data_IF_657377456659
#
_entry.id   IF_657377456659
#
_cell.length_a   1.000
_cell.length_b   1.000
_cell.length_c   1.000
_cell.angle_alpha   90.00
_cell.angle_beta   90.00
_cell.angle_gamma   90.00
#
_symmetry.space_group_name_H-M   'P 1'
#
loop_
_entity.id
_entity.type
_entity.pdbx_description
1 polymer ?
#
# COMPACT_ATOMS: atom_id res chain seq x y z
N UNK A 1 -46.27 -14.38 -14.63
CA UNK A 1 -44.82 -15.00 -14.50
C UNK A 1 -43.86 -13.91 -14.26
N UNK A 2 -43.44 -13.53 -13.40
CA UNK A 2 -42.69 -12.06 -13.18
C UNK A 2 -40.72 -13.35 -13.26
N UNK A 3 -40.39 -13.24 -14.70
CA UNK A 3 -38.97 -13.87 -14.47
C UNK A 3 -37.61 -12.88 -13.59
N UNK A 4 -37.35 -13.63 -12.55
CA UNK A 4 -36.41 -13.31 -11.16
C UNK A 4 -35.42 -13.15 -11.96
N UNK A 5 -34.73 -12.47 -12.31
CA UNK A 5 -33.06 -11.72 -12.57
C UNK A 5 -32.03 -12.31 -11.64
N UNK A 6 -31.15 -13.20 -11.78
CA UNK A 6 -30.09 -13.26 -10.68
C UNK A 6 -29.30 -12.26 -10.22
N UNK A 7 -29.60 -11.97 -9.19
CA UNK A 7 -28.35 -11.35 -8.41
C UNK A 7 -26.96 -11.84 -8.45
N UNK A 8 -26.67 -10.95 -9.33
CA UNK A 8 -25.04 -11.11 -9.27
C UNK A 8 -24.43 -10.85 -8.30
N UNK A 9 -24.11 -11.72 -7.36
CA UNK A 9 -23.25 -11.39 -6.03
C UNK A 9 -21.64 -10.46 -6.49
N UNK A 10 -21.91 -9.83 -6.02
CA UNK A 10 -21.01 -9.19 -6.03
C UNK A 10 -19.57 -9.61 -5.21
N UNK A 11 -18.69 -10.47 -5.78
CA UNK A 11 -17.69 -11.03 -5.10
C UNK A 11 -16.23 -9.79 -4.86
N UNK A 12 -15.93 -10.03 -3.34
CA UNK A 12 -15.11 -9.26 -2.76
C UNK A 12 -14.33 -8.32 -3.84
N UNK A 13 -14.27 -7.41 -4.06
CA UNK A 13 -13.64 -6.02 -4.34
C UNK A 13 -12.44 -6.17 -4.10
N UNK A 14 -11.13 -6.99 -5.22
CA UNK A 14 -9.89 -6.91 -4.61
C UNK A 14 -9.39 -5.08 -4.82
N UNK A 15 -8.91 -4.90 -3.49
CA UNK A 15 -8.72 -3.65 -2.89
C UNK A 15 -7.72 -2.66 -4.09
N UNK A 16 -8.14 -1.80 -4.47
CA UNK A 16 -8.01 -1.10 -5.83
C UNK A 16 -6.42 -0.72 -5.34
N UNK A 17 -5.73 -1.35 -6.16
CA UNK A 17 -4.40 -0.68 -6.85
C UNK A 17 -4.31 0.48 -8.11
N UNK A 18 -4.10 1.70 -8.18
CA UNK A 18 -4.16 2.81 -9.06
C UNK A 18 -2.62 2.80 -9.60
N UNK A 19 -2.10 3.26 -10.89
CA UNK A 19 -0.94 3.32 -11.02
C UNK A 19 -0.69 4.86 -11.58
N UNK A 20 -0.43 6.21 -10.96
CA UNK A 20 -0.79 7.37 -10.94
C UNK A 20 0.56 8.06 -10.54
N UNK A 21 0.83 9.12 -11.53
CA UNK A 21 1.73 10.49 -11.18
C UNK A 21 0.77 11.04 -10.12
N UNK A 22 0.71 10.75 -8.97
CA UNK A 22 0.22 11.69 -7.90
C UNK A 22 0.41 11.53 -6.42
N UNK A 23 0.77 12.22 -5.48
CA UNK A 23 1.51 13.25 -5.78
C UNK A 23 2.55 13.25 -5.79
N UNK A 24 3.74 14.04 -7.08
CA UNK A 24 5.18 13.37 -7.09
C UNK A 24 6.09 14.95 -6.24
N UNK A 25 6.80 14.11 -5.53
CA UNK A 25 7.62 15.31 -5.26
C UNK A 25 8.79 15.49 -6.56
N UNK A 26 8.29 14.90 -7.90
CA UNK A 26 8.68 15.65 -9.15
C UNK A 26 7.93 15.15 -10.57
N UNK A 27 7.27 16.03 -11.17
CA UNK A 27 5.57 15.72 -11.75
C UNK A 27 6.32 14.49 -12.86
N UNK A 28 7.36 13.72 -13.38
CA UNK A 28 7.53 12.96 -13.71
C UNK A 28 8.08 11.44 -13.22
N UNK A 29 7.97 11.42 -11.81
CA UNK A 29 8.58 10.03 -10.90
C UNK A 29 7.24 9.38 -11.46
N UNK A 30 7.46 7.90 -12.22
CA UNK A 30 6.29 6.92 -12.05
C UNK A 30 6.25 5.89 -11.28
N UNK A 31 5.04 5.63 -10.10
CA UNK A 31 5.17 5.00 -9.31
C UNK A 31 3.61 4.18 -8.92
N UNK A 32 3.56 3.67 -7.92
CA UNK A 32 2.22 2.98 -7.76
C UNK A 32 1.48 3.44 -6.73
N UNK A 33 0.18 3.70 -6.90
CA UNK A 33 -0.69 4.25 -5.55
C UNK A 33 -1.79 3.26 -5.16
N UNK A 34 -1.50 3.27 -4.03
CA UNK A 34 -2.74 2.53 -2.90
C UNK A 34 -3.38 3.05 -2.07
N UNK A 35 -4.82 3.00 -2.31
CA UNK A 35 -5.88 3.59 -1.36
C UNK A 35 -5.70 2.79 -0.12
N UNK A 36 -5.80 3.31 0.92
CA UNK A 36 -6.19 3.27 2.55
C UNK A 36 -6.87 3.57 3.05
N UNK A 37 -8.56 2.88 3.35
CA UNK A 37 -9.15 3.54 3.75
C UNK A 37 -9.19 3.35 5.32
N UNK A 38 -8.79 4.07 6.27
CA UNK A 38 -8.31 4.29 7.45
C UNK A 38 -9.41 3.59 8.35
N UNK A 39 -10.71 3.97 8.02
CA UNK A 39 -11.96 3.83 8.56
C UNK A 39 -12.36 1.92 8.42
N UNK A 40 -11.46 1.13 7.74
CA UNK A 40 -11.34 -0.11 6.96
C UNK A 40 -11.76 -0.76 8.46
N UNK A 41 -12.83 -2.09 8.48
CA UNK A 41 -12.94 -3.09 9.84
C UNK A 41 -11.08 -4.06 9.37
N UNK A 42 -11.14 -4.05 8.35
CA UNK A 42 -9.59 -4.87 7.75
C UNK A 42 -8.91 -4.54 8.86
N UNK A 43 -8.47 -5.85 9.57
CA UNK A 43 -6.80 -5.58 10.53
C UNK A 43 -5.59 -5.57 9.52
N UNK A 44 -5.50 -5.63 8.03
CA UNK A 44 -4.18 -5.58 7.40
C UNK A 44 -4.03 -4.03 7.02
N UNK A 45 -5.31 -3.54 6.51
CA UNK A 45 -4.92 -1.71 6.14
C UNK A 45 -5.32 -1.25 7.82
N UNK A 46 -5.90 -1.69 8.65
CA UNK A 46 -5.90 -1.06 10.25
C UNK A 46 -4.27 -0.95 10.42
N UNK A 47 -3.60 -1.74 10.27
CA UNK A 47 -1.67 -2.22 10.82
C UNK A 47 -1.49 -1.43 9.75
N UNK A 48 -1.55 -1.12 8.52
CA UNK A 48 -0.87 0.07 8.09
C UNK A 48 -1.10 1.45 8.47
N UNK A 49 -2.41 1.37 8.57
CA UNK A 49 -2.68 3.41 8.92
C UNK A 49 -2.16 3.08 10.74
N UNK A 50 -1.41 2.32 11.39
CA UNK A 50 -0.79 2.73 12.82
C UNK A 50 0.39 2.98 11.94
N UNK A 51 1.18 2.59 11.11
CA UNK A 51 2.55 2.74 10.58
C UNK A 51 2.11 4.47 9.85
N UNK A 52 1.49 4.21 9.46
CA UNK A 52 1.64 5.59 8.63
C UNK A 52 1.77 6.97 9.96
N UNK A 53 1.63 7.00 11.27
CA UNK A 53 1.96 7.67 12.08
C UNK A 53 3.08 7.99 12.18
N UNK A 54 4.52 7.31 11.91
CA UNK A 54 5.58 7.58 12.01
C UNK A 54 6.46 8.26 10.58
N UNK A 55 5.29 8.26 9.83
CA UNK A 55 5.76 9.62 8.40
C UNK A 55 6.45 10.48 8.90
N UNK A 56 7.40 10.92 8.61
CA UNK A 56 8.10 12.82 9.13
C UNK A 56 7.14 13.56 7.73
N UNK A 57 7.31 14.85 7.62
CA UNK A 57 6.06 15.49 6.56
C UNK A 57 6.98 15.96 5.99
N UNK A 58 6.84 15.70 4.96
CA UNK A 58 8.38 15.99 3.81
C UNK A 58 7.67 17.15 2.84
N UNK A 59 7.57 18.75 3.20
CA UNK A 59 8.23 19.44 2.29
C UNK A 59 6.16 20.12 1.85
N UNK A 60 5.58 19.36 1.99
CA UNK A 60 4.18 19.53 1.91
C UNK A 60 3.16 19.11 2.76
N UNK A 61 1.80 20.04 2.60
CA UNK A 61 1.12 19.77 4.00
C UNK A 61 0.53 18.56 3.49
N UNK A 62 0.28 17.34 4.46
CA UNK A 62 -0.37 16.12 4.39
C UNK A 62 0.46 15.14 3.53
N UNK A 63 1.73 15.34 3.19
CA UNK A 63 2.51 14.61 2.54
C UNK A 63 3.63 14.23 3.63
N UNK A 64 3.70 12.55 3.84
CA UNK A 64 4.50 11.87 4.27
C UNK A 64 5.96 10.83 3.91
N UNK A 65 6.96 11.06 4.86
CA UNK A 65 7.87 10.29 4.25
C UNK A 65 8.36 9.05 5.39
N UNK A 66 7.85 7.72 4.78
CA UNK A 66 8.29 6.94 5.69
C UNK A 66 9.43 6.77 5.36
N UNK A 67 10.22 5.54 6.13
CA UNK A 67 11.78 5.14 6.14
C UNK A 67 11.57 3.78 6.06
N UNK A 68 12.63 3.15 5.25
CA UNK A 68 12.41 1.86 4.50
C UNK A 68 12.46 0.96 5.75
N UNK A 69 13.28 1.32 6.69
CA UNK A 69 13.18 0.53 8.32
C UNK A 69 11.88 0.47 8.73
N UNK A 70 10.69 1.46 8.53
CA UNK A 70 9.45 1.32 9.67
C UNK A 70 8.52 0.44 8.38
N UNK A 71 8.57 0.92 6.72
CA UNK A 71 7.38 0.36 6.07
C UNK A 71 8.35 0.38 4.71
N UNK A 72 8.22 -0.72 4.03
CA UNK A 72 8.88 -0.81 2.55
C UNK A 72 8.09 -1.71 1.50
N UNK A 73 7.75 -0.94 0.09
CA UNK A 73 7.02 -1.85 -0.83
C UNK A 73 8.06 -2.85 -1.73
N UNK A 74 7.30 -3.99 -2.07
CA UNK A 74 7.72 -4.86 -2.81
C UNK A 74 6.72 -4.91 -4.05
N UNK A 75 7.39 -4.66 -5.71
CA UNK A 75 7.14 -4.76 -6.97
C UNK A 75 7.27 -6.63 -7.24
N UNK A 76 6.28 -7.10 -7.77
CA UNK A 76 5.99 -8.31 -8.47
C UNK A 76 5.39 -8.56 -9.65
N UNK A 77 6.20 -8.45 -10.84
CA UNK A 77 5.69 -8.64 -12.03
C UNK A 77 5.37 -10.43 -12.45
N UNK A 78 4.52 -10.29 -13.04
CA UNK A 78 4.28 -11.81 -13.56
C UNK A 78 2.91 -11.52 -15.03
N UNK A 79 3.64 -11.97 -16.52
CA UNK A 79 3.31 -11.30 -17.46
C UNK A 79 2.46 -10.04 -17.28
N UNK A 80 1.28 -9.92 -17.89
CA UNK A 80 0.71 -8.29 -17.80
C UNK A 80 0.39 -7.90 -16.09
N UNK A 81 0.40 -8.82 -15.08
CA UNK A 81 -0.30 -8.74 -13.61
C UNK A 81 1.17 -8.13 -12.80
N UNK A 82 0.61 -6.79 -12.34
CA UNK A 82 1.80 -6.67 -11.02
C UNK A 82 1.23 -6.56 -9.62
N UNK A 83 2.41 -7.29 -9.14
CA UNK A 83 1.54 -7.33 -7.36
C UNK A 83 2.68 -6.47 -6.77
N UNK A 84 1.63 -5.57 -5.62
CA UNK A 84 2.72 -4.81 -4.48
C UNK A 84 2.52 -5.19 -3.01
N UNK A 85 3.53 -5.72 -2.85
CA UNK A 85 3.35 -6.07 -0.96
C UNK A 85 3.74 -5.41 -0.17
N UNK A 86 2.97 -4.62 0.59
CA UNK A 86 3.40 -3.89 1.63
C UNK A 86 4.51 -4.62 2.96
N UNK A 87 5.47 -4.44 3.09
CA UNK A 87 6.25 -5.29 4.31
C UNK A 87 6.61 -4.38 5.29
N UNK A 88 6.71 -4.56 6.87
CA UNK A 88 7.59 -3.90 7.65
C UNK A 88 7.68 -5.00 8.54
N UNK A 89 8.95 -4.58 9.54
CA UNK A 89 9.37 -5.31 10.16
C UNK A 89 8.61 -5.61 11.61
N UNK A 90 8.43 -6.80 11.96
CA UNK A 90 7.62 -7.53 12.64
C UNK A 90 7.72 -6.72 14.17
N UNK A 91 9.16 -6.71 14.55
CA UNK A 91 9.11 -5.54 15.40
C UNK A 91 8.82 -4.16 15.17
N UNK A 92 8.86 -3.50 14.64
CA UNK A 92 8.39 -2.33 14.58
C UNK A 92 6.86 -2.19 14.49
N UNK A 93 5.98 -2.95 14.11
CA UNK A 93 4.59 -2.98 14.14
C UNK A 93 4.07 -3.34 15.89
N UNK A 94 4.77 -4.77 16.09
CA UNK A 94 4.73 -4.32 17.47
C UNK A 94 4.85 -3.74 18.98
N UNK A 95 5.99 -3.02 18.26
CA UNK A 95 5.80 -1.65 18.95
C UNK A 95 5.37 -0.36 19.39
N UNK A 96 4.62 -0.23 17.85
CA UNK A 96 3.32 0.45 17.39
C UNK A 96 2.14 -0.21 17.97
N UNK A 97 1.81 -1.43 17.98
CA UNK A 97 0.96 -1.98 18.67
C UNK A 97 0.92 -2.01 20.48
N UNK A 98 2.09 -1.31 21.00
CA UNK A 98 2.18 -1.50 22.41
C UNK A 98 1.55 -1.05 23.23
N UNK A 99 0.19 -1.29 23.92
CA UNK A 99 -0.89 -1.04 24.68
C UNK A 99 -2.12 -0.67 23.70
N UNK A 100 -2.33 -0.88 22.70
CA UNK A 100 -3.63 -1.74 22.01
C UNK A 100 -4.20 -2.61 22.47
N UNK A 101 -5.42 -2.61 22.99
CA UNK A 101 -6.82 -3.46 23.17
C UNK A 101 -7.19 -4.27 21.86
N UNK A 102 -7.68 -3.14 20.95
CA UNK A 102 -8.04 -3.95 19.93
C UNK A 102 -8.19 -5.12 19.03
N UNK A 103 -7.61 -5.68 19.55
CA UNK A 103 -7.05 -7.51 19.02
C UNK A 103 -6.18 -7.14 17.67
N UNK A 104 -4.97 -6.27 17.33
CA UNK A 104 -4.60 -5.76 16.53
C UNK A 104 -3.27 -6.67 16.69
N UNK A 105 -3.02 -7.08 17.63
CA UNK A 105 -2.01 -7.57 18.23
C UNK A 105 -1.60 -9.13 18.19
N UNK A 106 -2.94 -10.09 18.43
CA UNK A 106 -3.47 -11.17 17.98
C UNK A 106 -3.18 -11.33 16.43
N UNK A 107 -3.41 -10.41 15.65
CA UNK A 107 -3.44 -10.44 14.27
C UNK A 107 -2.14 -10.35 13.89
N UNK A 108 -1.66 -9.42 14.03
CA UNK A 108 0.34 -9.37 14.03
C UNK A 108 0.29 -11.02 13.82
N UNK A 109 0.31 -12.10 15.27
CA UNK A 109 0.87 -12.93 15.45
C UNK A 109 0.42 -14.13 14.36
N UNK A 110 -0.71 -13.31 13.55
CA UNK A 110 -0.85 -14.76 12.64
C UNK A 110 -0.98 -14.53 11.27
N UNK A 111 -0.09 -13.04 10.96
CA UNK A 111 0.31 -12.91 9.55
C UNK A 111 1.44 -13.68 9.05
N UNK A 112 1.51 -13.86 8.03
CA UNK A 112 2.54 -14.46 7.17
C UNK A 112 3.79 -13.84 7.60
N UNK A 113 5.07 -14.37 7.68
CA UNK A 113 6.65 -14.19 7.98
C UNK A 113 6.89 -13.37 5.86
N UNK A 114 7.41 -12.79 5.80
CA UNK A 114 8.43 -12.43 4.43
C UNK A 114 8.90 -13.65 3.82
N UNK A 115 8.99 -14.53 2.74
CA UNK A 115 9.80 -15.57 2.37
C UNK A 115 11.02 -15.24 2.31
N UNK A 116 11.80 -13.77 1.83
CA UNK A 116 12.66 -13.50 1.71
C UNK A 116 13.18 -12.69 3.07
N UNK A 117 12.80 -12.23 4.00
CA UNK A 117 12.76 -11.40 5.29
C UNK A 117 11.88 -12.42 6.31
N UNK A 118 12.03 -13.13 6.85
CA UNK A 118 11.64 -13.78 7.96
C UNK A 118 11.11 -12.66 9.08
N UNK A 119 11.78 -11.87 9.38
CA UNK A 119 12.14 -10.58 10.50
C UNK A 119 10.47 -9.49 9.77
N UNK A 120 10.33 -9.73 8.63
CA UNK A 120 9.45 -8.86 8.33
C UNK A 120 7.89 -10.03 7.69
N UNK A 121 7.04 -9.18 7.56
CA UNK A 121 5.46 -9.68 7.69
C UNK A 121 4.40 -8.88 6.72
N UNK A 122 4.04 -9.30 5.93
CA UNK A 122 3.10 -8.63 4.80
C UNK A 122 1.91 -8.18 5.28
N UNK A 123 2.29 -6.67 5.42
CA UNK A 123 0.59 -5.97 5.59
C UNK A 123 -0.17 -5.93 4.82
N UNK A 124 -0.58 -5.80 3.21
CA UNK A 124 -1.33 -5.17 2.33
C UNK A 124 -0.42 -6.18 1.46
N UNK A 125 -1.37 -7.17 -0.09
CA UNK A 125 -1.01 -7.24 -1.12
C UNK A 125 -2.16 -6.96 -2.08
N UNK A 126 -1.45 -6.55 -3.04
CA UNK A 126 -2.69 -5.79 -4.17
C UNK A 126 -1.97 -6.19 -5.34
N UNK A 127 -3.09 -6.58 -6.37
CA UNK A 127 -2.63 -7.06 -7.54
C UNK A 127 -3.72 -5.92 -8.91
N UNK A 128 -2.85 -5.78 -9.80
CA UNK A 128 -3.62 -5.16 -10.85
C UNK A 128 -3.24 -5.74 -12.39
N UNK A 129 -4.25 -5.70 -13.45
CA UNK A 129 -3.26 -5.53 -14.68
C UNK A 129 -2.87 -4.46 -15.18
N UNK A 130 -1.46 -4.51 -15.80
CA UNK A 130 -0.93 -3.03 -15.84
C UNK A 130 0.21 -3.25 -17.13
N UNK A 131 0.54 -2.29 -17.61
CA UNK A 131 1.66 -1.66 -18.63
C UNK A 131 2.92 -1.70 -18.08
N UNK A 132 2.61 -1.48 -16.44
CA UNK A 132 3.72 -0.65 -15.74
C UNK A 132 4.83 -1.58 -15.42
N UNK A 133 5.90 -1.60 -15.97
CA UNK A 133 7.57 -2.56 -15.19
C UNK A 133 8.05 -1.51 -14.56
N UNK A 134 8.31 -1.97 -13.05
CA UNK A 134 9.36 -1.86 -11.90
C UNK A 134 10.67 -1.74 -12.37
N UNK A 135 11.61 -0.70 -12.06
CA UNK A 135 12.81 -0.57 -11.98
C UNK A 135 13.45 -1.80 -10.94
N UNK A 136 14.34 -2.33 -11.95
CA UNK A 136 15.04 -3.57 -11.72
C UNK A 136 16.19 -3.49 -10.84
N UNK A 137 16.71 -2.22 -11.01
CA UNK A 137 18.19 -2.04 -10.40
C UNK A 137 18.03 -0.58 -9.67
N UNK A 138 18.73 -0.18 -8.87
CA UNK A 138 19.36 0.82 -7.96
C UNK A 138 19.84 2.18 -9.24
N UNK A 139 20.85 1.36 -9.85
CA UNK A 139 21.18 2.27 -11.23
C UNK A 139 20.37 2.68 -12.21
N UNK A 140 19.02 2.54 -12.17
CA UNK A 140 18.34 3.26 -12.84
C UNK A 140 17.17 4.86 -13.08
N UNK A 141 17.50 5.56 -13.67
CA UNK A 141 17.22 6.97 -13.22
C UNK A 141 16.55 7.21 -12.25
N UNK A 142 15.10 6.77 -11.57
CA UNK A 142 14.18 7.18 -10.32
C UNK A 142 14.20 5.46 -9.73
N UNK A 143 14.38 5.33 -8.70
CA UNK A 143 13.84 4.68 -7.74
C UNK A 143 12.28 5.04 -7.72
N UNK A 144 11.05 4.62 -8.12
CA UNK A 144 9.34 4.25 -8.28
C UNK A 144 9.45 3.99 -7.20
N UNK A 145 8.96 5.32 -6.19
CA UNK A 145 7.88 5.21 -4.77
C UNK A 145 6.71 4.18 -5.18
N UNK A 146 6.09 4.01 -3.81
CA UNK A 146 4.33 3.34 -3.96
C UNK A 146 3.95 4.81 -2.90
N UNK A 147 2.93 5.54 -3.55
CA UNK A 147 2.23 6.35 -2.48
C UNK A 147 0.93 5.57 -1.93
N UNK A 148 1.05 5.79 -0.73
CA UNK A 148 -0.34 5.20 0.11
C UNK A 148 -0.96 6.48 0.26
N UNK A 149 -1.51 6.50 -0.46
CA UNK A 149 -3.27 7.39 0.10
C UNK A 149 -4.64 7.51 0.97
N UNK A 150 -3.97 7.64 2.48
CA UNK A 150 -4.94 7.35 3.36
C UNK A 150 -5.90 8.62 3.64
N UNK A 151 -7.11 7.96 3.59
CA UNK A 151 -8.31 8.74 3.25
C UNK A 151 -9.55 8.07 4.27
N UNK A 152 -10.98 8.75 4.83
CA UNK A 152 -11.77 7.96 5.27
C UNK A 152 -12.43 7.78 4.43
N UNK A 153 -13.45 6.71 4.41
CA UNK A 153 -14.58 6.26 3.90
C UNK A 153 -13.99 5.33 2.28
N UNK A 154 -14.42 4.37 2.47
CA UNK A 154 -14.97 3.35 1.00
C UNK A 154 -14.06 2.67 -0.05
N UNK A 155 -13.87 2.61 -1.15
CA UNK A 155 -13.13 3.12 -2.35
C UNK A 155 -13.27 3.62 -3.50
N UNK A 156 -12.71 5.41 -3.29
CA UNK A 156 -12.95 5.98 -4.03
C UNK A 156 -12.33 6.19 -5.38
N UNK A 157 -12.32 6.97 -6.73
CA UNK A 157 -11.74 6.68 -7.89
C UNK A 157 -10.67 7.37 -7.73
N UNK A 158 -9.72 7.31 -8.97
CA UNK A 158 -8.35 8.25 -8.94
C UNK A 158 -8.68 9.76 -8.66
N UNK A 159 -9.84 10.56 -9.34
CA UNK A 159 -10.40 11.30 -9.26
C UNK A 159 -11.18 12.39 -8.02
N UNK A 160 -11.62 11.39 -7.29
CA UNK A 160 -11.84 11.38 -6.16
C UNK A 160 -11.22 11.22 -5.05
N UNK A 161 -9.39 10.78 -5.11
CA UNK A 161 -8.60 11.04 -3.90
C UNK A 161 -7.83 12.03 -4.06
N UNK A 162 -7.79 12.75 -5.29
CA UNK A 162 -6.89 13.99 -6.06
C UNK A 162 -7.84 14.92 -5.16
N UNK A 163 -9.32 15.18 -5.27
CA UNK A 163 -10.24 15.96 -4.36
C UNK A 163 -10.06 16.20 -2.71
N UNK A 164 -10.19 14.74 -2.86
CA UNK A 164 -9.73 14.42 -1.52
C UNK A 164 -8.38 15.30 -0.49
N UNK A 165 -7.91 14.74 -1.16
CA UNK A 165 -6.26 15.16 -0.54
C UNK A 165 -6.81 17.03 -0.43
N UNK A 166 -6.93 17.59 -1.64
CA UNK A 166 -6.90 19.34 -2.15
C UNK A 166 -8.05 19.29 -0.74
N UNK A 167 -8.79 18.61 -0.42
CA UNK A 167 -9.38 18.87 0.58
C UNK A 167 -8.95 18.56 1.69
N UNK A 168 -7.92 18.61 2.19
CA UNK A 168 -7.71 18.28 3.34
C UNK A 168 -8.12 16.70 4.08
N UNK A 169 -8.82 16.22 2.93
CA UNK A 169 -9.67 14.87 3.45
C UNK A 169 -8.96 13.26 3.62
N UNK A 170 -7.97 13.42 2.49
CA UNK A 170 -6.85 12.49 2.64
C UNK A 170 -5.04 12.73 2.60
N UNK A 171 -4.79 12.19 3.45
CA UNK A 171 -2.81 12.29 3.30
C UNK A 171 -2.00 11.08 2.90
N UNK A 172 -1.28 11.69 2.23
CA UNK A 172 -0.37 10.54 1.20
C UNK A 172 0.94 10.63 2.12
N UNK A 173 1.33 8.78 2.53
CA UNK A 173 2.55 8.51 2.73
C UNK A 173 3.16 8.17 1.35
N UNK A 174 4.96 8.29 1.34
CA UNK A 174 5.50 8.09 0.22
C UNK A 174 6.76 6.91 0.85
N UNK A 175 6.58 5.33 0.35
CA UNK A 175 6.87 4.40 0.89
C UNK A 175 7.89 4.39 -0.27
N UNK A 176 9.48 4.02 0.40
CA UNK A 176 10.51 3.53 -0.83
C UNK A 176 10.00 1.81 -1.29
N UNK A 177 10.50 1.41 -2.54
CA UNK A 177 10.17 0.46 -2.94
C UNK A 177 11.44 -0.49 -3.29
N UNK A 178 11.23 -1.61 -2.77
CA UNK A 178 12.62 -2.55 -2.58
C UNK A 178 12.63 -2.76 -4.22
N UNK A 179 14.12 -2.75 -4.84
CA UNK A 179 14.10 -3.94 -5.99
C UNK A 179 13.70 -5.14 -5.93
N UNK A 180 13.10 -5.80 -7.19
CA UNK A 180 13.50 -7.25 -7.47
C UNK A 180 14.40 -7.81 -7.39
N UNK A 181 15.06 -8.43 -6.26
CA UNK A 181 16.42 -9.11 -6.48
C UNK A 181 16.38 -9.88 -7.50
N UNK A 182 17.79 -9.30 -8.28
CA UNK A 182 17.72 -9.71 -9.78
C UNK A 182 17.99 -11.53 -9.62
N UNK A 183 17.60 -12.28 -9.46
CA UNK A 183 17.59 -13.62 -9.21
C UNK A 183 17.58 -14.29 -8.19
N UNK A 184 15.99 -15.45 -7.94
CA UNK A 184 16.15 -16.40 -8.28
C UNK A 184 15.00 -16.72 -8.17
N UNK A 185 14.52 -17.64 -9.91
CA UNK A 185 13.58 -18.20 -10.49
C UNK A 185 13.07 -19.32 -9.31
N UNK A 186 11.60 -19.03 -8.40
CA UNK A 186 10.88 -19.98 -7.91
C UNK A 186 10.26 -21.06 -8.86
#
# INVERSE_FOLDING_TARGET
METVEPVETHGENPVRMWILPFPPVEPDSEGAVLAVDHLSADPDKRMVGVLLGRGHEAGGEGVFLLLPTDLTARYRRTGDRLSVTLLAPRSVVAADLAGRTDGLRDHLDALPADALDPDRVALLHREAVTGFVPATSPGGDERQPVLLVDHAGGTPGPGDLTALFEAGGASVAVVAAEFPDDGVPG
#
